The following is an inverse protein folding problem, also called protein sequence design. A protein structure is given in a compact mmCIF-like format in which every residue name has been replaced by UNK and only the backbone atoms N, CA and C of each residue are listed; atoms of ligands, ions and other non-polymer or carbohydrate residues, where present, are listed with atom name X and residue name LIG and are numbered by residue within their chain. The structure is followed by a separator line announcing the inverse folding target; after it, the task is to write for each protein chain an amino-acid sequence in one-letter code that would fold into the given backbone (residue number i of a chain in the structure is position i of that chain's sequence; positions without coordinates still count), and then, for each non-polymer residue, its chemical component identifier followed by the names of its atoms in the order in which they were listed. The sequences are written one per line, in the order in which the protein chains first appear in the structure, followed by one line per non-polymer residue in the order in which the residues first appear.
data_IF_588855987599
#
_entry.id   IF_588855987599
#
_cell.length_a   1.000
_cell.length_b   1.000
_cell.length_c   1.000
_cell.angle_alpha   90.00
_cell.angle_beta   90.00
_cell.angle_gamma   90.00
#
_symmetry.space_group_name_H-M   'P 1'
#
loop_
_entity.id
_entity.type
_entity.pdbx_description
1 polymer ?
#
# COMPACT_ATOMS: atom_id res chain seq x y z
N UNK A 1 -24.63 23.43 65.31
CA UNK A 1 -25.46 23.46 64.08
C UNK A 1 -24.48 24.06 63.17
N UNK A 2 -23.37 24.59 63.13
CA UNK A 2 -22.45 25.13 61.91
C UNK A 2 -21.61 23.65 60.86
N UNK A 3 -21.33 23.20 62.32
CA UNK A 3 -19.92 22.09 61.82
C UNK A 3 -20.97 20.60 61.05
N UNK A 4 -22.31 20.46 60.96
CA UNK A 4 -23.01 19.88 60.62
C UNK A 4 -23.23 20.10 59.05
N UNK A 5 -23.86 21.46 58.80
CA UNK A 5 -23.94 22.18 57.83
C UNK A 5 -22.42 22.05 56.80
N UNK A 6 -21.19 22.42 57.13
CA UNK A 6 -20.32 22.31 56.70
C UNK A 6 -19.76 20.85 56.54
N UNK A 7 -20.10 20.21 56.77
CA UNK A 7 -19.83 18.40 56.39
C UNK A 7 -21.35 18.25 55.46
N UNK A 8 -22.03 18.86 55.52
CA UNK A 8 -23.43 18.71 54.39
C UNK A 8 -22.40 19.10 53.15
N UNK A 9 -22.11 20.01 53.25
CA UNK A 9 -21.50 21.03 51.97
C UNK A 9 -20.27 20.52 50.88
N UNK A 10 -19.41 19.87 52.19
CA UNK A 10 -18.14 19.09 51.73
C UNK A 10 -18.53 17.72 50.44
N UNK A 11 -19.79 17.06 51.14
CA UNK A 11 -20.24 15.81 50.64
C UNK A 11 -21.16 16.15 49.33
N UNK A 12 -21.60 17.50 49.31
CA UNK A 12 -21.90 17.68 48.14
C UNK A 12 -21.01 17.86 46.83
N UNK A 13 -19.75 18.70 47.68
CA UNK A 13 -18.53 19.43 46.54
C UNK A 13 -18.35 17.91 46.05
N UNK A 14 -17.67 17.31 46.77
CA UNK A 14 -17.36 16.04 46.48
C UNK A 14 -18.03 15.46 45.33
N UNK A 15 -19.55 15.08 45.14
CA UNK A 15 -20.34 14.41 44.26
C UNK A 15 -20.41 15.68 42.83
N UNK A 16 -19.94 16.50 43.14
CA UNK A 16 -20.55 17.26 41.82
C UNK A 16 -18.85 17.50 41.27
N UNK A 17 -18.06 17.00 41.79
CA UNK A 17 -16.42 17.17 41.62
C UNK A 17 -16.55 15.49 40.78
N UNK A 18 -16.87 14.88 41.33
CA UNK A 18 -17.16 13.11 40.94
C UNK A 18 -18.09 12.78 39.85
N UNK A 19 -19.01 13.52 39.49
CA UNK A 19 -19.39 13.74 38.18
C UNK A 19 -19.02 14.50 37.47
N UNK A 20 -18.20 15.42 37.36
CA UNK A 20 -17.38 16.34 36.50
C UNK A 20 -16.23 15.48 36.06
N UNK A 21 -15.74 14.53 36.37
CA UNK A 21 -14.87 13.68 35.99
C UNK A 21 -14.91 12.80 35.75
N UNK A 22 -16.25 12.03 35.74
CA UNK A 22 -17.11 10.79 35.19
C UNK A 22 -17.33 11.40 33.61
N UNK A 23 -17.38 12.87 33.45
CA UNK A 23 -18.06 13.70 32.40
C UNK A 23 -17.26 13.81 31.43
N UNK A 24 -16.30 14.31 32.09
CA UNK A 24 -14.70 14.12 30.90
C UNK A 24 -14.34 13.07 30.09
N UNK A 25 -14.50 11.88 31.02
CA UNK A 25 -13.84 10.92 30.20
C UNK A 25 -15.12 10.52 29.09
N UNK A 26 -15.89 10.56 29.19
CA UNK A 26 -17.45 10.35 28.04
C UNK A 26 -17.31 11.45 27.07
N UNK A 27 -16.58 12.82 27.28
CA UNK A 27 -16.54 13.74 26.27
C UNK A 27 -14.60 12.99 25.43
N UNK A 28 -14.02 12.56 25.77
CA UNK A 28 -12.72 11.78 25.53
C UNK A 28 -13.36 10.57 25.19
N UNK A 29 -14.25 10.06 25.39
CA UNK A 29 -14.50 9.27 24.44
C UNK A 29 -14.96 9.08 23.16
N UNK A 30 -15.93 10.15 22.64
CA UNK A 30 -16.07 10.59 21.43
C UNK A 30 -15.42 11.45 20.92
N UNK A 31 -14.70 11.49 21.07
CA UNK A 31 -13.09 11.85 20.77
C UNK A 31 -12.26 10.60 20.07
N UNK A 32 -12.53 9.47 21.13
CA UNK A 32 -11.45 8.06 20.61
C UNK A 32 -12.35 7.75 19.06
N UNK A 33 -13.39 7.71 19.01
CA UNK A 33 -13.90 7.88 17.52
C UNK A 33 -13.24 8.42 16.81
N UNK A 34 -12.66 9.56 16.48
CA UNK A 34 -11.76 10.10 15.58
C UNK A 34 -10.50 9.54 15.80
N UNK A 35 -9.66 8.56 16.75
CA UNK A 35 -8.42 8.25 16.52
C UNK A 35 -8.75 6.73 16.30
N UNK A 36 -10.08 6.28 15.93
CA UNK A 36 -10.13 4.69 15.18
C UNK A 36 -9.95 4.53 14.13
N UNK A 37 -9.45 3.40 13.20
CA UNK A 37 -9.26 3.18 12.03
C UNK A 37 -10.28 3.70 11.12
N UNK A 38 -11.73 3.01 11.78
CA UNK A 38 -13.06 3.93 10.90
C UNK A 38 -12.92 5.28 10.52
N UNK A 39 -12.48 6.13 12.07
CA UNK A 39 -12.44 7.63 12.09
C UNK A 39 -11.45 8.18 11.19
N UNK A 40 -10.17 7.60 10.88
CA UNK A 40 -9.16 7.63 10.24
C UNK A 40 -9.57 7.45 8.96
N UNK A 41 -10.49 6.30 8.13
CA UNK A 41 -10.48 6.19 6.90
C UNK A 41 -11.18 6.90 6.58
N UNK A 42 -12.29 7.14 7.13
CA UNK A 42 -13.91 8.19 6.82
C UNK A 42 -13.31 9.28 6.39
N UNK A 43 -12.35 10.17 7.16
CA UNK A 43 -12.02 11.38 7.06
C UNK A 43 -10.39 10.94 5.62
N UNK A 44 -9.75 9.93 5.59
CA UNK A 44 -9.18 9.67 4.33
C UNK A 44 -10.13 9.84 3.19
N UNK A 45 -11.11 8.98 3.37
CA UNK A 45 -12.34 8.98 2.07
C UNK A 45 -12.66 10.27 1.59
N UNK A 46 -12.89 11.05 2.69
CA UNK A 46 -13.18 12.70 2.63
C UNK A 46 -12.47 13.39 1.52
N UNK A 47 -11.33 13.46 2.48
CA UNK A 47 -10.20 14.10 1.74
C UNK A 47 -9.05 13.54 0.82
N UNK A 48 -9.49 12.81 0.12
CA UNK A 48 -8.79 11.72 -1.21
C UNK A 48 -8.90 13.12 -2.50
N UNK A 49 -7.48 13.67 -3.00
CA UNK A 49 -8.07 13.83 -4.39
C UNK A 49 -8.33 13.03 -5.54
N UNK A 50 -8.89 13.79 -6.39
CA UNK A 50 -9.55 13.13 -7.56
C UNK A 50 -8.01 12.17 -8.35
N UNK A 51 -6.58 12.67 -8.49
CA UNK A 51 -5.99 12.15 -8.76
C UNK A 51 -4.97 11.04 -8.11
N UNK A 52 -5.35 10.86 -6.55
CA UNK A 52 -5.28 10.01 -5.64
C UNK A 52 -5.83 8.38 -5.96
N UNK A 53 -7.57 8.74 -6.44
CA UNK A 53 -7.91 7.24 -6.85
C UNK A 53 -8.07 7.02 -7.82
N UNK A 54 -7.04 8.18 -9.23
CA UNK A 54 -6.73 7.54 -10.05
C UNK A 54 -5.09 6.68 -10.52
N UNK A 55 -4.70 6.98 -9.74
CA UNK A 55 -3.39 6.26 -9.05
C UNK A 55 -3.54 5.03 -8.31
N UNK A 56 -5.12 4.95 -7.56
CA UNK A 56 -5.39 4.01 -7.02
C UNK A 56 -5.96 2.82 -7.52
N UNK A 57 -6.95 3.35 -8.87
CA UNK A 57 -7.08 2.11 -9.86
C UNK A 57 -6.32 1.68 -10.43
N UNK A 58 -5.54 2.78 -10.96
CA UNK A 58 -4.15 2.27 -11.57
C UNK A 58 -3.37 1.54 -11.05
N UNK A 59 -3.24 1.44 -9.88
CA UNK A 59 -2.12 0.05 -8.97
C UNK A 59 -3.08 -1.00 -8.99
N UNK A 60 -4.41 -0.70 -8.57
CA UNK A 60 -5.61 -1.96 -8.65
C UNK A 60 -5.24 -2.80 -10.04
N UNK A 61 -5.38 -2.09 -11.37
CA UNK A 61 -5.52 -2.92 -12.35
C UNK A 61 -3.81 -3.19 -12.64
N UNK A 62 -2.72 -2.85 -12.22
CA UNK A 62 -1.43 -3.35 -12.26
C UNK A 62 -1.24 -4.74 -11.38
N UNK A 63 -2.01 -4.48 -10.36
CA UNK A 63 -2.07 -5.79 -8.89
C UNK A 63 -2.87 -7.18 -9.26
N UNK A 64 -3.81 -6.62 -10.40
CA UNK A 64 -4.31 -7.64 -11.32
C UNK A 64 -3.75 -7.98 -11.98
N UNK A 65 -3.07 -7.46 -13.08
CA UNK A 65 -2.30 -8.14 -14.14
C UNK A 65 -1.34 -8.69 -13.77
N UNK A 66 -0.66 -8.12 -12.67
CA UNK A 66 1.00 -9.26 -12.02
C UNK A 66 0.72 -10.26 -11.65
N UNK A 67 -1.23 -10.57 -10.87
CA UNK A 67 -1.27 -11.74 -10.03
C UNK A 67 -1.42 -12.84 -11.25
N UNK A 68 -2.38 -12.32 -12.49
CA UNK A 68 -2.84 -12.93 -13.39
C UNK A 68 -1.23 -13.62 -14.45
N UNK A 69 -0.13 -12.88 -14.75
CA UNK A 69 0.72 -13.28 -15.24
C UNK A 69 1.92 -14.13 -13.96
N UNK A 70 1.58 -14.01 -13.00
CA UNK A 70 1.73 -14.81 -12.21
C UNK A 70 1.78 -16.37 -12.19
N UNK A 71 0.06 -15.82 -12.37
CA UNK A 71 -0.61 -17.57 -12.34
C UNK A 71 -0.61 -18.47 -13.47
N UNK A 72 0.14 -17.69 -14.39
CA UNK A 72 0.36 -18.31 -16.14
C UNK A 72 1.42 -18.63 -16.42
N UNK A 73 2.21 -17.85 -15.56
CA UNK A 73 3.91 -18.73 -15.14
C UNK A 73 3.89 -20.04 -14.54
N UNK A 74 3.31 -20.24 -13.61
CA UNK A 74 2.78 -21.16 -12.71
C UNK A 74 2.34 -22.14 -13.29
N UNK A 75 1.01 -21.62 -14.34
CA UNK A 75 0.67 -23.01 -15.44
C UNK A 75 1.35 -23.60 -15.85
N UNK A 76 2.72 -22.70 -16.37
CA UNK A 76 3.57 -23.10 -17.46
C UNK A 76 4.40 -23.73 -17.17
N UNK A 77 5.19 -23.40 -15.90
CA UNK A 77 6.20 -24.75 -14.88
C UNK A 77 5.33 -25.81 -15.05
N UNK A 78 3.87 -25.72 -14.33
CA UNK A 78 2.98 -27.27 -14.24
C UNK A 78 3.39 -27.58 -15.26
N UNK A 79 2.49 -26.95 -16.50
CA UNK A 79 2.36 -28.18 -18.11
C UNK A 79 4.04 -28.44 -18.34
N UNK A 80 5.26 -27.76 -18.02
CA UNK A 80 6.45 -28.29 -18.55
C UNK A 80 6.78 -29.58 -17.47
N UNK A 81 6.93 -29.37 -15.87
CA UNK A 81 7.00 -30.53 -15.36
C UNK A 81 6.37 -31.89 -15.91
N UNK A 82 5.12 -31.56 -16.18
CA UNK A 82 4.04 -32.69 -16.47
C UNK A 82 4.64 -33.63 -17.97
N UNK A 83 5.10 -32.41 -18.92
CA UNK A 83 5.73 -33.03 -20.14
C UNK A 83 7.26 -33.80 -19.27
N UNK A 84 7.61 -32.94 -19.15
CA UNK A 84 9.54 -33.22 -18.27
C UNK A 84 8.84 -34.75 -17.74
N UNK A 85 7.96 -34.95 -16.71
CA UNK A 85 7.63 -36.89 -16.03
C UNK A 85 7.21 -37.41 -16.98
N UNK A 86 6.29 -37.04 -18.15
CA UNK A 86 5.76 -38.09 -19.56
C UNK A 86 7.13 -38.33 -19.73
N UNK A 87 8.16 -38.11 -19.92
CA UNK A 87 9.68 -38.27 -21.15
C UNK A 87 10.23 -39.10 -20.11
N UNK A 88 10.02 -39.21 -18.67
CA UNK A 88 10.60 -40.11 -18.20
C UNK A 88 10.42 -41.79 -17.90
N UNK A 89 8.93 -41.81 -18.56
CA UNK A 89 8.10 -43.22 -18.52
C UNK A 89 7.99 -43.63 -19.62
N UNK A 90 8.44 -43.49 -20.58
CA UNK A 90 8.53 -43.83 -22.27
C UNK A 90 9.91 -44.33 -22.76
N UNK A 91 10.32 -44.97 -21.39
CA UNK A 91 12.01 -45.71 -22.04
C UNK A 91 11.93 -47.34 -21.64
N UNK A 92 11.07 -47.75 -21.35
CA UNK A 92 11.41 -49.48 -21.08
C UNK A 92 10.97 -50.22 -22.18
N UNK A 93 11.52 -49.79 -23.68
CA UNK A 93 11.73 -50.89 -24.17
C UNK A 93 12.70 -50.74 -25.28
N UNK A 94 13.39 -51.61 -25.26
CA UNK A 94 14.86 -51.79 -26.21
C UNK A 94 16.08 -51.00 -26.07
N UNK A 95 17.29 -52.17 -25.46
CA UNK A 95 18.17 -51.70 -26.16
C UNK A 95 19.30 -50.80 -26.20
N UNK A 96 20.55 -51.01 -25.19
CA UNK A 96 21.58 -50.58 -25.55
C UNK A 96 21.71 -49.24 -26.06
N UNK A 97 22.73 -48.38 -25.66
CA UNK A 97 24.08 -47.69 -26.03
C UNK A 97 24.22 -46.85 -24.61
N UNK A 98 25.68 -47.03 -24.16
CA UNK A 98 26.20 -46.04 -23.23
C UNK A 98 26.55 -44.85 -23.85
N UNK A 99 25.87 -43.47 -22.97
CA UNK A 99 26.50 -42.51 -23.19
C UNK A 99 26.93 -41.74 -22.20
N UNK A 100 27.82 -41.59 -21.21
CA UNK A 100 27.83 -40.99 -20.45
C UNK A 100 28.01 -39.15 -20.36
N UNK A 101 27.29 -38.58 -19.84
CA UNK A 101 26.91 -36.78 -19.71
C UNK A 101 27.00 -36.60 -18.42
N UNK A 102 27.74 -35.91 -17.88
CA UNK A 102 28.17 -35.69 -16.69
C UNK A 102 27.17 -34.82 -15.82
N UNK A 103 27.10 -35.32 -14.63
CA UNK A 103 26.08 -35.06 -13.59
C UNK A 103 26.77 -33.44 -12.79
N UNK A 104 26.21 -32.61 -13.27
CA UNK A 104 26.48 -31.02 -12.88
C UNK A 104 25.73 -31.45 -11.31
N UNK A 105 26.19 -30.70 -10.24
CA UNK A 105 25.73 -31.29 -9.03
C UNK A 105 24.86 -30.27 -8.81
N UNK A 106 23.20 -30.53 -9.07
CA UNK A 106 22.35 -29.79 -8.67
C UNK A 106 21.64 -29.72 -7.49
N UNK A 107 22.44 -30.81 -6.49
CA UNK A 107 22.09 -30.96 -4.87
C UNK A 107 22.61 -30.16 -4.15
N UNK A 108 23.88 -29.14 -4.54
CA UNK A 108 24.19 -28.14 -3.95
C UNK A 108 23.29 -26.79 -3.85
N UNK A 109 22.89 -26.83 -5.18
CA UNK A 109 22.27 -25.43 -5.44
C UNK A 109 20.74 -25.58 -4.52
N UNK A 110 20.06 -26.87 -4.33
CA UNK A 110 18.96 -26.72 -3.59
C UNK A 110 19.02 -26.62 -1.98
N UNK A 111 20.12 -27.05 -1.37
CA UNK A 111 20.61 -26.54 0.00
C UNK A 111 20.86 -25.34 0.25
N UNK A 112 21.01 -24.48 -0.77
CA UNK A 112 21.19 -23.14 -0.74
C UNK A 112 19.91 -22.27 -0.25
N UNK A 113 18.99 -22.64 -1.43
CA UNK A 113 17.33 -21.87 -1.24
C UNK A 113 16.47 -22.48 -0.33
N UNK A 114 16.98 -23.15 0.64
CA UNK A 114 16.03 -23.55 1.53
C UNK A 114 15.95 -22.71 2.90
N UNK A 115 17.41 -21.98 3.07
CA UNK A 115 17.49 -21.69 4.02
C UNK A 115 16.42 -19.61 3.61
N UNK A 116 16.19 -19.67 2.60
CA UNK A 116 15.24 -18.42 1.81
C UNK A 116 13.88 -18.06 2.81
N UNK A 117 13.50 -19.89 2.27
CA UNK A 117 11.89 -19.43 2.44
C UNK A 117 11.23 -19.89 3.76
N UNK A 118 11.23 -19.65 4.64
CA UNK A 118 10.05 -19.52 5.80
C UNK A 118 9.24 -18.61 5.39
N UNK A 119 8.32 -18.60 5.19
CA UNK A 119 7.10 -17.76 4.47
C UNK A 119 5.63 -19.23 5.28
N UNK A 120 5.18 -19.10 6.23
CA UNK A 120 4.35 -19.51 6.44
C UNK A 120 2.60 -20.27 5.50
N UNK A 121 2.67 -21.74 5.20
CA UNK A 121 1.31 -21.88 4.88
C UNK A 121 0.09 -21.46 5.99
N UNK A 122 -0.57 -20.58 5.54
CA UNK A 122 -1.92 -20.12 6.72
C UNK A 122 -3.15 -20.61 5.19
N UNK A 123 -4.05 -21.82 5.72
CA UNK A 123 -5.12 -22.12 4.75
C UNK A 123 -6.20 -21.46 5.23
N UNK A 124 -6.36 -20.61 4.42
CA UNK A 124 -7.86 -19.79 4.67
C UNK A 124 -8.94 -20.29 3.56
N UNK A 125 -9.75 -20.94 4.05
CA UNK A 125 -10.92 -21.49 2.95
C UNK A 125 -11.74 -20.10 2.63
N UNK A 126 -12.26 -19.81 1.64
CA UNK A 126 -12.92 -18.70 0.41
C UNK A 126 -14.30 -19.11 0.27
N UNK A 127 -15.39 -18.45 0.69
CA UNK A 127 -16.94 -19.34 0.95
C UNK A 127 -17.34 -17.60 -0.34
N UNK A 128 -18.65 -18.20 -1.13
CA UNK A 128 -19.07 -17.72 -2.49
C UNK A 128 -20.22 -16.45 -1.66
N UNK A 129 -19.76 -15.31 -2.39
CA UNK A 129 -21.06 -14.60 -3.21
C UNK A 129 -20.65 -13.53 -3.45
N UNK A 130 -20.62 -13.32 -4.38
CA UNK A 130 -20.46 -11.97 -5.38
C UNK A 130 -22.04 -11.00 -5.84
N UNK A 131 -21.48 -9.55 -5.24
CA UNK A 131 -22.88 -8.85 -6.02
C UNK A 131 -22.29 -7.17 -6.11
N UNK A 132 -22.11 -6.76 -7.19
CA UNK A 132 -21.66 -5.34 -7.49
C UNK A 132 -22.92 -4.62 -8.08
N UNK A 133 -22.97 -3.55 -7.08
CA UNK A 133 -24.09 -2.78 -7.60
C UNK A 133 -23.46 -1.31 -8.11
N UNK A 134 -23.90 -0.79 -9.37
CA UNK A 134 -24.09 0.10 -10.30
C UNK A 134 -24.08 1.17 -9.68
N UNK A 135 -23.69 2.48 -9.79
CA UNK A 135 -24.16 3.41 -9.15
C UNK A 135 -23.30 4.83 -10.20
N UNK A 136 -23.80 5.29 -11.58
CA UNK A 136 -23.28 6.15 -12.06
C UNK A 136 -23.43 7.18 -11.32
N UNK A 137 -22.20 8.31 -11.87
CA UNK A 137 -22.47 9.81 -11.73
C UNK A 137 -21.39 10.80 -12.89
N UNK A 138 -22.27 11.63 -13.45
CA UNK A 138 -21.50 12.59 -14.14
C UNK A 138 -20.41 13.34 -14.36
N UNK A 139 -19.94 13.55 -15.16
CA UNK A 139 -19.03 14.62 -15.22
C UNK A 139 -19.02 15.83 -14.73
N UNK A 140 -18.44 16.41 -13.82
CA UNK A 140 -18.19 17.81 -14.08
C UNK A 140 -16.41 18.67 -14.19
N UNK A 141 -16.51 19.03 -15.46
CA UNK A 141 -15.23 20.00 -15.76
C UNK A 141 -14.94 21.07 -14.68
N UNK A 142 -14.13 21.35 -14.02
CA UNK A 142 -12.87 22.50 -14.04
C UNK A 142 -11.76 22.38 -13.53
N UNK A 143 -10.52 23.28 -13.51
CA UNK A 143 -9.68 24.68 -13.52
C UNK A 143 -8.87 24.11 -12.48
N UNK A 144 -8.10 23.50 -12.94
CA UNK A 144 -6.12 23.44 -11.75
C UNK A 144 -5.25 23.54 -12.85
N UNK A 145 -5.12 23.95 -13.78
CA UNK A 145 -3.97 23.92 -14.96
C UNK A 145 -3.59 25.22 -14.76
N UNK A 146 -3.52 26.30 -14.31
CA UNK A 146 -2.72 27.90 -13.84
C UNK A 146 -1.70 27.39 -12.88
N UNK A 147 -1.59 26.36 -11.85
CA UNK A 147 -0.27 26.64 -11.05
C UNK A 147 0.61 26.00 -10.99
N UNK A 148 0.61 24.71 -12.23
CA UNK A 148 1.72 23.92 -12.62
C UNK A 148 2.73 24.54 -13.41
N UNK A 149 2.03 25.35 -13.72
CA UNK A 149 2.94 25.92 -14.97
C UNK A 149 4.37 27.28 -14.38
N UNK A 150 3.58 27.62 -12.93
CA UNK A 150 4.60 28.64 -12.26
C UNK A 150 5.67 28.20 -11.81
N UNK A 151 5.73 26.96 -10.99
CA UNK A 151 6.70 26.10 -9.93
C UNK A 151 8.03 25.87 -11.14
N UNK A 152 7.30 25.39 -12.88
CA UNK A 152 8.15 24.93 -13.63
C UNK A 152 9.19 26.05 -14.22
N UNK A 153 8.63 27.23 -14.27
CA UNK A 153 9.64 28.05 -14.52
C UNK A 153 10.37 28.97 -13.63
N UNK A 154 9.84 28.75 -12.32
CA UNK A 154 11.13 29.04 -11.27
C UNK A 154 12.12 28.17 -11.06
N UNK A 155 11.91 26.80 -11.17
CA UNK A 155 12.62 25.71 -11.45
C UNK A 155 13.39 26.10 -12.65
N UNK A 156 13.11 26.40 -13.28
CA UNK A 156 13.82 26.68 -15.04
C UNK A 156 14.98 28.23 -14.49
N UNK A 157 14.74 28.88 -14.04
CA UNK A 157 15.17 30.45 -13.77
C UNK A 157 16.38 29.83 -12.63
N UNK A 158 15.87 29.18 -11.32
CA UNK A 158 17.06 28.44 -10.43
C UNK A 158 18.08 27.68 -10.98
N UNK A 159 18.12 26.57 -12.09
CA UNK A 159 18.99 26.14 -12.86
C UNK A 159 19.86 26.58 -13.71
N UNK A 160 18.76 27.81 -14.87
CA UNK A 160 20.08 28.57 -15.36
C UNK A 160 20.91 29.34 -14.16
N UNK A 161 20.41 29.93 -13.28
CA UNK A 161 21.41 30.19 -12.65
C UNK A 161 22.50 29.99 -11.88
N UNK A 162 22.60 28.63 -12.13
CA UNK A 162 23.40 27.92 -11.84
C UNK A 162 23.39 26.85 -10.10
N UNK A 163 22.34 27.02 -10.06
CA UNK A 163 21.94 26.18 -8.53
C UNK A 163 21.90 24.61 -8.26
N UNK A 164 22.15 24.01 -7.64
CA UNK A 164 22.26 22.35 -7.53
C UNK A 164 20.79 21.70 -7.43
N UNK A 165 20.44 20.93 -7.65
CA UNK A 165 19.07 20.38 -7.35
C UNK A 165 19.03 20.40 -6.06
N UNK A 166 19.58 19.86 -5.06
CA UNK A 166 19.51 20.03 -3.39
C UNK A 166 19.48 21.53 -3.22
N UNK A 167 19.94 22.79 -3.75
CA UNK A 167 19.72 23.89 -3.32
C UNK A 167 18.30 24.66 -3.82
N UNK A 168 17.86 23.89 -5.26
CA UNK A 168 16.36 24.14 -5.46
C UNK A 168 15.31 23.78 -4.35
N UNK A 169 15.20 22.12 -4.11
CA UNK A 169 14.79 21.50 -3.52
C UNK A 169 14.73 22.41 -2.17
N UNK A 170 15.48 22.66 -1.51
CA UNK A 170 15.28 23.60 -0.65
C UNK A 170 15.25 24.65 -0.80
N UNK A 171 15.33 25.41 -1.56
CA UNK A 171 14.17 26.93 -1.58
C UNK A 171 12.85 26.40 -2.35
N UNK A 172 12.22 25.90 -2.83
CA UNK A 172 10.70 25.98 -3.55
C UNK A 172 10.23 24.91 -2.78
N UNK A 173 10.95 24.34 -1.58
CA UNK A 173 10.81 23.46 -0.44
C UNK A 173 9.65 22.03 -1.77
N UNK A 174 10.25 21.65 -2.65
CA UNK A 174 9.93 21.10 -3.70
C UNK A 174 10.93 19.63 -3.31
N UNK A 175 10.52 18.28 -3.62
CA UNK A 175 10.97 17.28 -3.02
C UNK A 175 12.01 17.28 -4.83
N UNK A 176 13.57 16.40 -4.02
CA UNK A 176 14.52 16.36 -5.01
C UNK A 176 14.09 15.73 -6.07
N UNK A 177 12.92 14.20 -6.12
CA UNK A 177 12.48 13.65 -7.37
C UNK A 177 11.95 15.02 -8.45
N UNK A 178 10.93 15.59 -7.33
CA UNK A 178 9.74 17.11 -8.49
C UNK A 178 10.51 17.54 -9.36
N UNK A 179 12.28 18.17 -8.50
CA UNK A 179 13.39 18.83 -9.40
C UNK A 179 14.01 17.96 -10.17
N UNK A 180 14.03 16.72 -10.32
CA UNK A 180 14.40 16.30 -11.19
C UNK A 180 13.35 15.84 -12.50
N UNK A 181 12.56 15.61 -11.81
CA UNK A 181 11.20 15.27 -12.81
C UNK A 181 11.15 16.77 -13.68
N UNK A 182 10.77 17.69 -13.52
CA UNK A 182 10.73 18.77 -13.82
C UNK A 182 11.83 19.05 -15.20
N UNK A 183 13.08 18.92 -14.62
CA UNK A 183 14.02 19.15 -15.07
C UNK A 183 14.21 18.26 -16.46
N UNK A 184 13.89 16.75 -16.32
CA UNK A 184 13.50 15.82 -17.32
C UNK A 184 12.79 16.01 -18.28
N UNK A 185 11.52 15.82 -17.53
CA UNK A 185 10.16 16.34 -18.79
C UNK A 185 9.95 17.40 -19.12
N UNK A 186 10.15 18.61 -18.69
CA UNK A 186 9.59 20.44 -18.64
C UNK A 186 10.67 20.85 -19.46
N UNK A 187 12.38 20.63 -18.68
CA UNK A 187 12.84 21.85 -19.24
C UNK A 187 13.89 21.61 -20.34
N UNK A 188 13.83 20.32 -21.11
CA UNK A 188 14.60 19.60 -22.77
C UNK A 188 15.12 20.36 -23.21
#
# INVERSE_FOLDING_TARGET
MGIAIALLLISICIIIISIRYINKEKQEQNRIEDYNFAGILSRSEENIDDYQIEIGKLRKEFAETLVEIQGEIAELENKIDKLSGNISHESNDSNNTANTLKEVDLVSFIEEIKDTVFISKNNGKIDEKGNTTEVSVDEKQDSSNEKNGVKIKEVEKLMESGLTIDEISDALKIGKGEVLLIKELYLK
#
